data_IF_991183209240
#
_entry.id   IF_991183209240
#
_cell.length_a   1.000
_cell.length_b   1.000
_cell.length_c   1.000
_cell.angle_alpha   90.00
_cell.angle_beta   90.00
_cell.angle_gamma   90.00
#
_symmetry.space_group_name_H-M   'P 1'
#
loop_
_entity.id
_entity.type
_entity.pdbx_description
1 polymer ?
#
# COMPACT_ATOMS: atom_id res chain seq x y z
N UNK A 1 19.09 8.84 6.86
CA UNK A 1 18.34 9.16 6.08
C UNK A 1 18.26 9.98 4.69
N UNK A 2 18.92 9.92 4.18
CA UNK A 2 19.34 10.78 3.12
C UNK A 2 18.88 10.59 1.52
N UNK A 3 19.04 9.34 1.47
CA UNK A 3 18.45 8.58 -0.28
C UNK A 3 16.72 8.71 -0.33
N UNK A 4 16.14 9.43 0.51
CA UNK A 4 14.44 8.98 0.16
C UNK A 4 14.21 10.34 0.09
N UNK A 5 14.84 11.67 0.44
CA UNK A 5 14.78 13.11 0.91
C UNK A 5 13.77 13.46 -0.36
N UNK A 6 14.10 13.19 -2.07
CA UNK A 6 13.79 14.27 -2.51
C UNK A 6 13.54 13.69 -4.51
N UNK A 7 13.36 11.99 -4.30
CA UNK A 7 12.91 11.70 -5.60
C UNK A 7 11.77 11.53 -5.34
N UNK A 8 11.28 12.38 -6.63
CA UNK A 8 9.92 12.32 -7.01
C UNK A 8 9.49 11.16 -7.89
N UNK A 9 10.39 10.66 -8.38
CA UNK A 9 9.98 9.53 -9.52
C UNK A 9 10.07 8.27 -9.14
N UNK A 10 9.76 8.22 -7.96
CA UNK A 10 9.88 6.21 -6.64
C UNK A 10 9.13 6.52 -6.06
N UNK A 11 7.44 5.70 -6.00
CA UNK A 11 6.55 5.44 -5.57
C UNK A 11 7.19 4.25 -4.43
N UNK A 12 6.76 4.43 -3.08
CA UNK A 12 7.15 3.34 -2.31
C UNK A 12 5.95 2.63 -1.64
N UNK A 13 5.00 1.65 -2.12
CA UNK A 13 3.86 1.37 -1.25
C UNK A 13 4.66 0.12 -0.34
N UNK A 14 3.69 0.59 1.35
CA UNK A 14 4.45 -0.40 2.24
C UNK A 14 3.35 -1.31 2.88
N UNK A 15 3.55 -2.45 3.32
CA UNK A 15 2.81 -3.62 3.80
C UNK A 15 3.28 -3.91 5.17
N UNK A 16 2.78 -3.55 6.04
CA UNK A 16 3.24 -3.72 7.07
C UNK A 16 2.60 -4.88 7.70
N UNK A 17 3.40 -6.19 7.61
CA UNK A 17 2.83 -7.50 7.94
C UNK A 17 2.84 -8.04 9.38
N UNK A 18 2.05 -8.23 10.42
CA UNK A 18 2.31 -8.88 11.26
C UNK A 18 3.13 -7.72 12.16
N UNK A 19 2.72 -6.36 12.31
CA UNK A 19 3.89 -5.25 13.18
C UNK A 19 2.33 -4.62 13.72
N UNK A 20 2.80 -5.22 15.21
CA UNK A 20 2.05 -4.59 16.21
C UNK A 20 2.07 -3.04 17.29
N UNK A 21 3.61 -2.75 17.03
CA UNK A 21 4.51 -1.77 17.38
C UNK A 21 3.75 -1.00 16.63
N UNK A 22 3.43 0.66 17.21
CA UNK A 22 2.85 1.54 17.00
C UNK A 22 4.22 2.38 16.22
N UNK A 23 5.37 2.23 16.69
CA UNK A 23 6.19 3.45 16.35
C UNK A 23 6.97 2.79 14.98
N UNK A 24 6.81 1.60 15.04
CA UNK A 24 7.63 0.92 13.65
C UNK A 24 6.16 1.18 12.30
N UNK A 25 5.27 1.26 12.63
CA UNK A 25 4.02 1.27 11.72
C UNK A 25 3.74 3.42 11.59
N UNK A 26 4.22 4.28 12.92
CA UNK A 26 4.07 5.37 12.12
C UNK A 26 5.64 5.53 11.29
N UNK A 27 6.63 5.19 11.52
CA UNK A 27 7.86 5.14 10.43
C UNK A 27 7.77 4.67 9.56
N UNK A 28 7.15 3.43 8.84
CA UNK A 28 6.88 2.54 7.98
C UNK A 28 5.73 3.50 7.35
N UNK A 29 4.66 4.16 7.62
CA UNK A 29 4.17 4.83 7.11
C UNK A 29 3.86 6.15 6.50
N UNK A 30 5.39 7.03 7.41
CA UNK A 30 5.98 8.14 6.65
C UNK A 30 6.44 7.79 5.84
N UNK A 31 7.23 6.59 5.44
CA UNK A 31 8.12 6.25 4.28
C UNK A 31 7.23 6.04 2.96
N UNK A 32 6.09 5.61 2.98
CA UNK A 32 5.10 5.62 2.18
C UNK A 32 4.44 6.43 1.87
N UNK A 33 4.27 8.36 2.59
CA UNK A 33 3.54 8.93 2.32
C UNK A 33 4.47 10.04 2.23
N UNK A 34 6.40 10.42 2.24
CA UNK A 34 7.48 11.15 1.68
C UNK A 34 7.44 10.79 0.27
N UNK A 35 7.00 9.31 -0.25
CA UNK A 35 7.43 8.73 -1.75
C UNK A 35 6.06 8.63 -2.19
N UNK A 36 5.06 9.41 -1.92
CA UNK A 36 3.74 9.62 -2.31
C UNK A 36 2.82 7.95 -2.92
N UNK A 37 3.65 7.03 -2.33
CA UNK A 37 2.64 5.45 -1.92
C UNK A 37 1.81 5.39 -0.90
N UNK A 38 1.65 4.12 -1.12
CA UNK A 38 0.53 4.00 0.18
C UNK A 38 0.88 2.92 1.20
N UNK A 39 0.75 3.29 2.40
CA UNK A 39 0.33 1.82 3.34
C UNK A 39 -0.70 1.43 3.78
N UNK A 40 -0.13 0.28 3.62
CA UNK A 40 -1.31 -0.51 4.29
C UNK A 40 -0.71 -1.78 5.57
N UNK A 41 -1.78 -1.88 6.51
CA UNK A 41 -1.40 -3.31 7.66
C UNK A 41 -2.25 -4.52 7.37
N UNK A 42 -1.67 -5.72 7.56
CA UNK A 42 -1.94 -7.46 7.57
C UNK A 42 -1.50 -7.54 8.81
N UNK A 43 -2.46 -8.37 9.14
CA UNK A 43 -2.61 -9.57 10.38
C UNK A 43 -2.30 -10.67 9.75
N UNK A 44 -3.18 -10.98 8.53
CA UNK A 44 -3.44 -12.31 7.97
C UNK A 44 -2.87 -12.50 6.56
N UNK A 45 -2.52 -13.54 5.98
CA UNK A 45 -2.07 -13.74 4.94
C UNK A 45 -3.13 -13.48 3.99
N UNK A 46 -4.22 -13.83 4.17
CA UNK A 46 -5.40 -13.11 3.14
C UNK A 46 -5.63 -11.26 3.17
N UNK A 47 -5.19 -10.53 4.32
CA UNK A 47 -5.00 -9.01 4.22
C UNK A 47 -3.88 -9.32 3.19
N UNK A 48 -2.51 -9.94 4.13
CA UNK A 48 -1.35 -9.46 3.32
C UNK A 48 -1.99 -9.51 1.60
N UNK A 49 -2.19 -10.86 1.41
CA UNK A 49 -2.83 -10.56 -0.30
C UNK A 49 -3.92 -10.10 -0.73
N UNK A 50 -4.69 -9.20 -0.16
CA UNK A 50 -5.20 -8.73 -0.70
C UNK A 50 -4.40 -7.11 -0.69
N UNK A 51 -3.71 -6.32 0.19
CA UNK A 51 -2.93 -5.41 0.02
C UNK A 51 -2.09 -5.13 -1.15
N UNK A 52 -1.38 -6.67 -1.01
CA UNK A 52 -0.44 -6.99 -2.55
C UNK A 52 -1.23 -6.68 -3.27
N UNK A 53 -2.20 -7.53 -4.07
CA UNK A 53 -3.39 -6.90 -5.02
C UNK A 53 -3.42 -5.13 -4.97
N UNK A 54 -4.03 -4.66 -4.26
CA UNK A 54 -3.87 -3.32 -4.41
C UNK A 54 -2.77 -2.77 -5.09
N UNK A 55 -1.90 -2.88 -4.56
CA UNK A 55 -0.27 -2.23 -4.31
C UNK A 55 0.07 -2.56 -5.86
N UNK A 56 0.17 -3.75 -6.44
CA UNK A 56 0.49 -4.07 -7.54
C UNK A 56 -0.23 -3.36 -9.06
N UNK A 57 -1.58 -3.27 -8.72
CA UNK A 57 -2.51 -2.06 -9.33
C UNK A 57 -2.24 -3.02 -10.80
N UNK A 58 -2.84 -4.24 -10.74
CA UNK A 58 -2.58 -5.03 -11.25
C UNK A 58 -4.00 -5.20 -12.07
N UNK A 59 -3.76 -4.51 -13.11
CA UNK A 59 -5.22 -4.21 -13.92
C UNK A 59 -6.29 -4.84 -13.18
N UNK A 60 -7.36 -4.66 -12.49
CA UNK A 60 -8.70 -5.18 -12.61
C UNK A 60 -9.80 -4.77 -13.41
N UNK A 61 -9.65 -5.69 -14.50
CA UNK A 61 -10.48 -5.88 -15.52
C UNK A 61 -11.95 -6.21 -14.59
N UNK A 62 -12.64 -5.19 -14.45
CA UNK A 62 -14.26 -5.08 -13.78
C UNK A 62 -15.39 -5.24 -15.09
N UNK A 63 -16.19 -5.63 -15.23
CA UNK A 63 -16.97 -5.90 -16.07
C UNK A 63 -18.85 -5.11 -15.09
N UNK A 64 -19.12 -3.91 -15.53
CA UNK A 64 -19.74 -3.24 -15.21
C UNK A 64 -21.30 -4.05 -15.86
N UNK A 65 -22.58 -4.05 -15.60
CA UNK A 65 -23.37 -4.03 -16.31
C UNK A 65 -24.78 -2.97 -15.89
N UNK A 66 -24.88 -2.41 -17.01
CA UNK A 66 -26.14 -1.49 -16.61
C UNK A 66 -27.79 -2.21 -16.37
N UNK A 67 -28.25 -2.21 -15.64
CA UNK A 67 -29.83 -2.65 -15.19
C UNK A 67 -30.65 -1.16 -15.23
N UNK A 68 -31.39 -1.58 -16.77
CA UNK A 68 -32.56 -0.51 -16.57
C UNK A 68 -33.79 -1.05 -16.38
N UNK A 69 -34.29 -0.65 -15.44
CA UNK A 69 -36.15 -0.87 -14.81
C UNK A 69 -37.13 -0.37 -15.60
#
# INVERSE_FOLDING_TARGET
>A
MELTKTRQDIYIDVIAFNIYDQEANNQLKCTALVTSGKFYSANTAAELMHSLKQSLNAQKEVQGVIITH
#
